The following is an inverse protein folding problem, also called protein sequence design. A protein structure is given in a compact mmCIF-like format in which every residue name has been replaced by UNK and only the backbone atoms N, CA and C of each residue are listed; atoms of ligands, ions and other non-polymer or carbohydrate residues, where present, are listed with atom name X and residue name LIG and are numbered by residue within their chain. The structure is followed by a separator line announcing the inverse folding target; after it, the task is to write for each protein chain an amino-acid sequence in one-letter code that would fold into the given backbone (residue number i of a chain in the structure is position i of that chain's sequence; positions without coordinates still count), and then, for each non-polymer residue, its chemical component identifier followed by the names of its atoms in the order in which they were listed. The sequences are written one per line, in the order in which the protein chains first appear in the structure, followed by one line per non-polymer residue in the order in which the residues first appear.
data_IF_474802727958
#
_entry.id   IF_474802727958
#
_cell.length_a   1.000
_cell.length_b   1.000
_cell.length_c   1.000
_cell.angle_alpha   90.00
_cell.angle_beta   90.00
_cell.angle_gamma   90.00
#
_symmetry.space_group_name_H-M   'P 1'
#
loop_
_entity.id
_entity.type
_entity.pdbx_description
1 polymer ?
#
# COMPACT_ATOMS: atom_id res chain seq x y z
N UNK A 1 6.81 -17.38 7.91
CA UNK A 1 6.45 -16.81 6.68
C UNK A 1 5.52 -15.69 6.43
N UNK A 2 5.69 -14.64 5.83
CA UNK A 2 4.55 -13.79 5.83
C UNK A 2 3.18 -14.49 4.38
N UNK A 3 2.65 -14.28 4.68
CA UNK A 3 1.68 -14.78 3.21
C UNK A 3 1.31 -13.39 3.08
N UNK A 4 0.34 -13.87 1.21
CA UNK A 4 0.32 -12.14 0.29
C UNK A 4 -0.77 -11.46 1.65
N UNK A 5 -1.58 -11.91 1.82
CA UNK A 5 -2.41 -10.67 3.45
C UNK A 5 -1.47 -10.54 3.76
N UNK A 6 -0.86 -10.77 4.80
CA UNK A 6 0.34 -10.38 5.33
C UNK A 6 1.19 -9.25 5.11
N UNK A 7 1.84 -9.31 4.03
CA UNK A 7 2.59 -8.65 3.11
C UNK A 7 1.54 -7.14 2.87
N UNK A 8 0.87 -7.78 2.39
CA UNK A 8 -0.56 -6.64 1.77
C UNK A 8 -1.13 -5.65 3.18
N UNK A 9 -1.07 -6.11 3.91
CA UNK A 9 -1.57 -5.46 5.32
C UNK A 9 -0.18 -4.67 6.20
N UNK A 10 1.26 -5.35 6.32
CA UNK A 10 2.03 -4.55 6.54
C UNK A 10 2.34 -3.38 5.41
N UNK A 11 2.33 -3.27 4.31
CA UNK A 11 2.72 -2.45 3.49
C UNK A 11 1.47 -1.00 3.78
N UNK A 12 0.16 -1.14 4.38
CA UNK A 12 -0.70 -0.86 4.86
C UNK A 12 -0.75 0.14 5.83
N UNK A 13 -0.05 -1.10 6.75
CA UNK A 13 0.04 -0.36 8.49
C UNK A 13 1.37 0.40 8.29
N UNK A 14 2.54 0.05 7.59
CA UNK A 14 3.63 0.99 7.67
C UNK A 14 3.21 2.40 6.70
N UNK A 15 2.53 2.04 5.57
CA UNK A 15 2.75 2.97 5.13
C UNK A 15 1.13 4.41 4.83
N UNK A 16 0.25 3.94 5.59
CA UNK A 16 -1.04 4.53 6.07
C UNK A 16 -1.66 3.86 6.93
N UNK A 17 -1.15 3.92 8.01
CA UNK A 17 -1.85 3.34 9.15
C UNK A 17 -2.86 4.34 9.91
N UNK A 18 -2.41 5.80 9.51
CA UNK A 18 -3.17 7.11 10.54
C UNK A 18 -3.95 7.78 9.09
N UNK A 19 -4.36 6.72 7.92
CA UNK A 19 -4.84 7.37 6.87
C UNK A 19 -6.29 6.81 6.42
N UNK A 20 -7.18 7.75 5.66
CA UNK A 20 -8.39 7.52 5.64
C UNK A 20 -7.98 6.13 5.09
N UNK A 21 -9.46 5.33 4.94
CA UNK A 21 -9.82 3.62 4.30
C UNK A 21 -8.93 3.97 2.72
N UNK A 22 -9.81 5.07 2.20
CA UNK A 22 -9.39 5.28 0.63
C UNK A 22 -7.85 4.68 0.09
N UNK A 23 -7.12 5.74 0.89
CA UNK A 23 -5.61 5.80 1.00
C UNK A 23 -5.14 4.55 1.78
N UNK A 24 -5.76 3.54 2.61
CA UNK A 24 -4.66 2.60 2.89
C UNK A 24 -5.50 1.36 1.69
N UNK A 25 -6.25 1.87 0.89
CA UNK A 25 -6.97 0.84 -0.92
C UNK A 25 -5.77 1.13 -1.46
N UNK A 26 -5.35 2.76 -1.05
CA UNK A 26 -4.38 3.26 -2.67
C UNK A 26 -3.17 2.76 -2.68
N UNK A 27 -2.55 2.60 -1.23
CA UNK A 27 -1.65 2.44 -1.18
C UNK A 27 -1.15 0.47 -1.54
N UNK A 28 -1.99 -0.33 -0.97
CA UNK A 28 -2.55 -1.75 -0.93
C UNK A 28 -2.72 -1.88 -2.92
N UNK A 29 -3.28 -0.98 -3.41
CA UNK A 29 -3.44 -1.13 -5.10
C UNK A 29 -2.00 -0.93 -5.61
N UNK A 30 -1.06 0.16 -4.86
CA UNK A 30 0.26 0.21 -5.99
C UNK A 30 0.81 -1.26 -5.46
N UNK A 31 0.72 -1.83 -4.26
CA UNK A 31 1.39 -3.55 -4.21
C UNK A 31 0.85 -4.40 -5.38
N UNK A 32 -0.42 -4.52 -5.65
CA UNK A 32 -0.88 -5.30 -6.42
C UNK A 32 -0.94 -5.19 -7.98
N UNK A 33 -0.10 -3.51 -8.13
CA UNK A 33 0.06 -3.29 -9.47
C UNK A 33 1.16 -3.71 -9.93
N UNK A 34 2.15 -4.00 -9.03
CA UNK A 34 3.39 -4.53 -9.38
C UNK A 34 3.44 -5.82 -9.48
N UNK A 35 2.70 -6.56 -9.11
CA UNK A 35 2.51 -8.10 -9.00
C UNK A 35 2.60 -8.64 -10.41
N UNK A 36 2.92 -9.46 -10.56
CA UNK A 36 2.90 -10.20 -11.95
C UNK A 36 1.89 -11.60 -11.77
N UNK A 37 0.85 -12.17 -12.51
CA UNK A 37 0.25 -13.03 -12.33
C UNK A 37 0.76 -13.93 -11.58
N UNK A 38 -0.41 -14.64 -10.75
CA UNK A 38 0.22 -15.19 -9.50
C UNK A 38 1.10 -15.24 -8.30
N UNK A 39 1.89 -13.94 -8.45
CA UNK A 39 2.96 -13.77 -7.98
C UNK A 39 2.53 -13.17 -6.33
N UNK A 40 3.47 -13.84 -5.03
CA UNK A 40 3.03 -13.96 -3.91
C UNK A 40 3.61 -12.23 -3.55
N UNK A 41 3.09 -11.51 -3.19
CA UNK A 41 2.85 -9.95 -2.82
C UNK A 41 4.55 -9.91 -1.63
N UNK A 42 4.20 -10.32 -0.72
CA UNK A 42 6.04 -10.90 0.07
C UNK A 42 6.83 -10.59 -1.34
N UNK A 43 6.97 -11.49 -2.52
CA UNK A 43 7.90 -11.70 -2.91
C UNK A 43 8.30 -10.31 -4.33
N UNK A 44 6.86 -9.50 -4.61
CA UNK A 44 6.69 -8.33 -5.06
C UNK A 44 7.94 -6.96 -4.49
N UNK A 45 7.65 -7.26 -2.69
CA UNK A 45 8.18 -6.30 -2.00
C UNK A 45 9.41 -6.84 -2.01
N UNK A 46 10.13 -8.28 -1.66
CA UNK A 46 11.73 -8.70 -1.71
C UNK A 46 12.28 -8.28 -3.23
N UNK A 47 11.80 -8.52 -3.92
CA UNK A 47 12.85 -8.47 -5.67
C UNK A 47 12.54 -7.13 -5.41
N UNK A 48 11.72 -5.89 -5.20
CA UNK A 48 12.12 -4.53 -5.25
C UNK A 48 12.05 -3.82 -4.23
N UNK A 49 13.29 -3.70 -3.41
CA UNK A 49 13.33 -3.25 -1.65
C UNK A 49 13.30 -1.71 -2.15
N UNK A 50 13.12 -1.02 -3.11
CA UNK A 50 12.96 0.29 -3.43
C UNK A 50 12.04 0.76 -3.30
N UNK A 51 10.74 -0.14 -3.73
CA UNK A 51 9.60 0.47 -3.45
C UNK A 51 8.87 0.63 -1.93
N UNK A 52 9.38 0.17 -1.28
CA UNK A 52 9.09 0.78 -0.05
C UNK A 52 10.09 1.06 1.10
N UNK A 53 10.09 1.84 1.18
CA UNK A 53 11.69 2.64 2.73
C UNK A 53 11.90 1.77 3.20
N UNK A 54 10.39 1.22 4.16
CA UNK A 54 10.80 0.33 6.04
C UNK A 54 11.17 -1.18 5.03
N UNK A 55 11.35 -1.23 4.32
CA UNK A 55 11.25 -2.96 4.08
C UNK A 55 12.61 -2.93 3.49
N UNK A 56 13.64 -2.14 3.26
CA UNK A 56 14.66 -1.69 2.26
C UNK A 56 15.79 -2.53 3.21
N UNK A 57 15.67 -3.00 4.50
CA UNK A 57 16.72 -3.75 5.21
C UNK A 57 15.67 -4.61 5.83
N UNK A 58 15.34 -5.33 4.83
CA UNK A 58 13.92 -6.80 5.28
C UNK A 58 12.31 -6.26 5.63
N UNK A 59 11.95 -7.30 5.58
CA UNK A 59 10.37 -7.43 5.96
C UNK A 59 10.37 -7.22 7.29
N UNK A 60 9.12 -6.42 7.47
CA UNK A 60 8.96 -5.95 8.97
C UNK A 60 7.33 -6.59 8.96
N UNK A 61 7.18 -7.04 10.40
CA UNK A 61 5.54 -6.86 10.92
C UNK A 61 4.82 -6.29 11.60
N UNK A 62 3.71 -5.87 11.56
CA UNK A 62 3.48 -5.10 12.44
C UNK A 62 3.23 -5.76 13.94
N UNK A 63 3.94 -4.58 14.71
CA UNK A 63 3.10 -5.09 16.10
C UNK A 63 2.83 -3.79 17.39
N UNK A 64 1.63 -3.40 17.07
CA UNK A 64 1.34 -3.05 17.81
C UNK A 64 0.76 -2.96 19.20
N UNK A 65 1.46 -1.62 19.73
CA UNK A 65 0.97 -1.80 21.44
C UNK A 65 0.14 -0.98 22.16
N UNK A 66 -0.55 -0.08 20.98
CA UNK A 66 -1.71 0.82 21.35
C UNK A 66 -2.97 0.30 20.66
N UNK A 67 -4.28 0.23 21.95
CA UNK A 67 -5.51 -0.51 21.56
C UNK A 67 -5.82 0.54 20.25
N UNK A 68 -5.60 1.70 19.53
CA UNK A 68 -5.94 2.16 18.44
C UNK A 68 -5.37 1.63 17.53
N UNK A 69 -3.98 1.27 17.73
CA UNK A 69 -3.17 0.95 16.21
C UNK A 69 -3.45 -0.58 16.14
N UNK A 70 -3.51 -1.61 16.83
CA UNK A 70 -4.10 -3.04 16.85
C UNK A 70 -5.99 -2.62 16.19
N UNK A 71 -6.42 -1.70 16.46
CA UNK A 71 -7.85 -1.59 15.57
C UNK A 71 -7.69 -1.16 14.62
N UNK A 72 -6.74 -0.53 13.83
CA UNK A 72 -6.42 -0.13 12.65
C UNK A 72 -6.52 -1.36 12.13
N UNK A 73 -5.04 -2.30 12.57
CA UNK A 73 -4.25 -3.31 12.16
C UNK A 73 -5.08 -4.51 11.59
N UNK A 74 -6.54 -4.63 12.62
CA UNK A 74 -7.62 -5.54 12.37
C UNK A 74 -8.09 -5.40 11.12
N UNK A 75 -8.46 -4.03 11.35
CA UNK A 75 -9.14 -3.29 9.91
C UNK A 75 -8.56 -3.29 8.53
N UNK A 76 -7.36 -3.66 8.96
CA UNK A 76 -6.73 -3.94 7.49
C UNK A 76 -6.50 -5.25 7.29
N UNK A 77 -6.53 -6.09 8.18
CA UNK A 77 -6.62 -7.40 7.62
C UNK A 77 -7.82 -7.79 7.24
N UNK A 78 -8.65 -7.23 7.38
CA UNK A 78 -10.11 -7.01 7.00
C UNK A 78 -10.25 -6.83 5.32
N UNK A 79 -9.80 -5.07 5.37
CA UNK A 79 -9.34 -5.06 4.12
C UNK A 79 -8.62 -5.18 2.86
N UNK A 80 -7.93 -5.99 3.87
CA UNK A 80 -6.34 -6.83 2.83
C UNK A 80 -7.28 -8.13 2.26
N UNK A 81 -8.53 -8.55 3.14
CA UNK A 81 -8.79 -10.14 2.62
C UNK A 81 -9.79 -9.56 1.79
N UNK A 82 -10.81 -8.78 1.39
CA UNK A 82 -11.48 -8.42 0.50
C UNK A 82 -11.22 -7.56 -1.09
N UNK A 83 -9.46 -7.15 -1.23
CA UNK A 83 -8.92 -6.90 -1.74
C UNK A 83 -8.44 -8.08 -2.52
N UNK A 84 -8.17 -9.08 -2.09
CA UNK A 84 -7.70 -10.14 -2.60
C UNK A 84 -8.45 -10.98 -2.59
N UNK A 85 -9.46 -11.22 -2.29
CA UNK A 85 -10.86 -12.43 -2.42
C UNK A 85 -11.53 -11.70 -3.05
N UNK A 86 -12.39 -10.36 -2.96
CA UNK A 86 -13.52 -9.82 -3.11
C UNK A 86 -13.10 -8.64 -4.56
N UNK A 87 -11.58 -8.96 -4.74
CA UNK A 87 -11.22 -7.75 -5.55
C UNK A 87 -11.52 -5.94 -5.05
N UNK A 88 -11.95 -5.73 -3.74
CA UNK A 88 -11.65 -4.51 -3.57
C UNK A 88 -11.16 -3.31 -3.91
N UNK A 89 -11.62 -2.49 -4.05
CA UNK A 89 -10.73 -1.35 -4.72
C UNK A 89 -11.12 0.48 -4.07
N UNK A 90 -10.14 0.92 -4.26
CA UNK A 90 -10.56 2.82 -4.18
C UNK A 90 -11.05 3.03 -5.27
N UNK A 91 -12.39 3.72 -5.43
CA UNK A 91 -12.97 4.30 -6.66
C UNK A 91 -12.11 5.56 -6.79
N UNK A 92 -11.42 6.08 -5.76
CA UNK A 92 -10.35 7.53 -6.27
C UNK A 92 -9.10 6.70 -7.00
N UNK A 93 -8.55 5.68 -7.38
CA UNK A 93 -7.69 5.56 -8.13
C UNK A 93 -8.34 4.16 -9.36
N UNK A 94 -7.59 5.29 -10.62
CA UNK A 94 -7.88 4.19 -11.54
C UNK A 94 -6.66 3.47 -11.81
N UNK A 95 -6.45 2.06 -12.64
CA UNK A 95 -5.17 1.22 -12.44
C UNK A 95 -4.21 1.73 -13.59
N UNK A 96 -3.03 1.73 -12.80
CA UNK A 96 -2.05 1.64 -13.48
C UNK A 96 -1.03 2.34 -12.46
N UNK A 97 -2.03 3.41 -11.37
CA UNK A 97 -0.88 4.09 -10.25
C UNK A 97 -0.15 3.21 -9.72
N UNK A 98 1.28 3.47 -10.03
CA UNK A 98 2.41 2.42 -9.12
C UNK A 98 3.04 3.17 -7.99
N UNK A 99 2.73 4.33 -8.18
CA UNK A 99 3.74 4.78 -6.73
C UNK A 99 2.57 5.95 -6.08
N UNK A 100 3.12 6.37 -4.85
CA UNK A 100 2.57 7.02 -4.10
C UNK A 100 3.70 8.16 -3.44
N UNK A 101 3.29 9.12 -2.96
CA UNK A 101 4.93 10.17 -1.61
C UNK A 101 3.87 10.63 -1.45
N UNK A 102 4.15 11.01 0.39
CA UNK A 102 3.70 12.07 0.94
C UNK A 102 4.18 13.31 0.49
N UNK A 103 5.42 13.80 -0.21
CA UNK A 103 5.88 14.72 -0.57
C UNK A 103 5.48 15.44 -1.62
N UNK A 104 4.99 16.89 -1.74
CA UNK A 104 4.53 16.97 -3.43
C UNK A 104 5.78 16.72 -4.02
N UNK A 105 5.70 16.40 -5.27
CA UNK A 105 6.29 16.45 -6.14
C UNK A 105 7.09 17.27 -7.03
N UNK A 106 8.01 17.62 -7.42
CA UNK A 106 8.57 18.51 -7.87
C UNK A 106 8.04 19.19 -9.54
N UNK A 107 8.17 20.87 -9.68
CA UNK A 107 7.30 20.71 -11.16
C UNK A 107 7.64 20.21 -12.34
N UNK A 108 8.43 19.38 -12.33
CA UNK A 108 8.91 18.59 -13.83
C UNK A 108 8.03 17.05 -14.39
N UNK A 109 7.18 16.87 -12.76
CA UNK A 109 6.33 15.83 -12.84
C UNK A 109 5.06 16.25 -13.07
N UNK A 110 4.38 17.54 -12.98
CA UNK A 110 3.05 18.34 -12.54
C UNK A 110 2.88 18.14 -14.20
N UNK A 111 3.77 18.24 -15.31
CA UNK A 111 3.13 18.14 -16.51
C UNK A 111 2.81 16.95 -17.61
N UNK A 112 3.63 15.80 -16.87
CA UNK A 112 4.24 14.83 -17.47
C UNK A 112 3.38 13.40 -17.11
N UNK A 113 2.92 13.65 -15.77
CA UNK A 113 2.48 12.41 -15.26
C UNK A 113 1.26 12.73 -14.66
N UNK A 114 0.01 11.83 -14.35
CA UNK A 114 -1.11 11.76 -14.04
C UNK A 114 -1.29 11.70 -12.26
N UNK A 115 -1.70 12.23 -11.56
CA UNK A 115 -1.69 12.66 -10.04
C UNK A 115 -3.12 12.68 -9.16
N UNK A 116 -2.86 11.50 -8.63
CA UNK A 116 -4.24 11.26 -7.89
C UNK A 116 -4.07 11.91 -6.10
N UNK A 117 -4.51 12.86 -5.59
CA UNK A 117 -4.18 12.65 -3.97
C UNK A 117 -5.02 12.34 -3.19
N UNK A 118 -5.24 11.19 -2.41
CA UNK A 118 -6.13 10.29 -1.62
C UNK A 118 -5.64 10.51 0.08
N UNK A 119 -6.06 11.28 0.92
CA UNK A 119 -5.57 11.67 2.23
C UNK A 119 -4.23 12.75 2.16
N UNK A 120 -2.68 11.96 2.90
CA UNK A 120 -2.61 12.79 2.48
C UNK A 120 -1.04 12.36 1.79
N UNK A 121 -1.73 11.07 1.24
CA UNK A 121 -0.40 10.55 0.18
C UNK A 121 -0.65 11.39 -1.34
N UNK A 122 0.09 11.41 -2.57
CA UNK A 122 -0.17 11.46 -3.60
C UNK A 122 0.32 9.93 -4.33
N UNK A 123 -0.34 10.16 -5.34
CA UNK A 123 -0.69 8.66 -6.69
C UNK A 123 0.10 8.97 -7.65
N UNK A 124 0.97 8.66 -8.04
CA UNK A 124 0.67 8.67 -9.78
C UNK A 124 1.60 7.43 -10.58
#
# INVERSE_FOLDING_TARGET
MLTSIGCLVAVMYFEARNQPVDTMLGVGQVLIEHARPGENLCHVIQRDPGLFTWARHGMKTPHPKRKADRDVLDKQYDLARKMLFRNLRTTKLTEGYKHFNNVPLGKRFRTKVKMVKIGDLLFF
#
